data_IF_460463489565
#
_entry.id   IF_460463489565
#
_cell.length_a   1.000
_cell.length_b   1.000
_cell.length_c   1.000
_cell.angle_alpha   90.00
_cell.angle_beta   90.00
_cell.angle_gamma   90.00
#
_symmetry.space_group_name_H-M   'P 1'
#
loop_
_entity.id
_entity.type
_entity.pdbx_description
1 polymer ?
#
# COMPACT_ATOMS: atom_id res chain seq x y z
N UNK A 1 -30.26 20.10 -32.32
CA UNK A 1 -29.14 19.61 -31.65
C UNK A 1 -29.26 18.11 -31.35
N UNK A 2 -28.57 17.30 -31.10
CA UNK A 2 -28.74 15.97 -29.96
C UNK A 2 -27.62 16.03 -29.47
N UNK A 3 -27.92 15.74 -27.47
CA UNK A 3 -27.00 15.79 -27.12
C UNK A 3 -26.83 14.26 -26.63
N UNK A 4 -25.76 13.61 -27.12
CA UNK A 4 -25.63 12.05 -26.32
C UNK A 4 -24.51 12.54 -25.21
N UNK A 5 -24.97 12.01 -24.04
CA UNK A 5 -23.64 11.99 -22.78
C UNK A 5 -23.53 10.33 -22.75
N UNK A 6 -22.27 9.57 -22.78
CA UNK A 6 -21.61 8.84 -22.75
C UNK A 6 -21.29 9.07 -21.12
N UNK A 7 -22.04 7.92 -20.63
CA UNK A 7 -21.17 7.59 -18.96
C UNK A 7 -20.25 6.10 -18.93
N UNK A 8 -18.79 6.89 -18.33
CA UNK A 8 -17.73 5.71 -18.22
C UNK A 8 -17.41 4.88 -16.73
N UNK A 9 -18.58 5.36 -15.92
CA UNK A 9 -18.19 5.32 -14.74
C UNK A 9 -19.08 3.94 -14.16
N UNK A 10 -17.92 2.81 -13.91
CA UNK A 10 -18.42 1.70 -13.87
C UNK A 10 -19.48 1.15 -12.85
N UNK A 11 -19.48 2.22 -11.54
CA UNK A 11 -20.32 2.02 -10.55
C UNK A 11 -21.58 2.49 -11.01
N UNK A 12 -21.69 3.82 -11.71
CA UNK A 12 -23.25 4.15 -12.53
C UNK A 12 -23.76 3.30 -13.60
N UNK A 13 -23.02 2.29 -14.25
CA UNK A 13 -23.23 1.34 -14.96
C UNK A 13 -23.66 0.32 -14.61
N UNK A 14 -22.83 -0.56 -13.88
CA UNK A 14 -23.68 -1.66 -12.82
C UNK A 14 -24.18 -1.53 -12.00
N UNK A 15 -24.80 -0.26 -11.07
CA UNK A 15 -25.83 -0.01 -10.23
C UNK A 15 -27.19 0.45 -10.59
N UNK A 16 -28.27 0.04 -10.08
CA UNK A 16 -29.38 0.92 -9.93
C UNK A 16 -29.49 1.94 -9.42
N UNK A 17 -29.88 3.63 -9.26
CA UNK A 17 -29.79 4.49 -8.68
C UNK A 17 -30.79 4.17 -7.22
N UNK A 18 -31.79 3.83 -7.67
CA UNK A 18 -32.57 2.88 -6.47
C UNK A 18 -31.97 1.74 -5.48
N UNK A 19 -31.27 0.90 -6.09
CA UNK A 19 -31.07 0.07 -5.57
C UNK A 19 -30.32 0.53 -3.80
N UNK A 20 -30.85 -0.75 -2.83
CA UNK A 20 -30.29 -0.79 -1.32
C UNK A 20 -28.74 -0.74 -1.47
N UNK A 21 -27.98 -1.38 -2.32
CA UNK A 21 -26.59 -1.05 -1.99
C UNK A 21 -25.97 0.57 -2.18
N UNK A 22 -26.86 1.56 -3.54
CA UNK A 22 -26.87 2.56 -3.75
C UNK A 22 -26.66 3.39 -2.44
N UNK A 23 -27.83 3.20 -1.74
CA UNK A 23 -28.29 3.85 -0.40
C UNK A 23 -27.27 3.67 0.97
N UNK A 24 -26.87 2.42 0.84
CA UNK A 24 -26.00 2.27 2.09
C UNK A 24 -24.55 2.54 1.52
N UNK A 25 -24.08 2.30 0.55
CA UNK A 25 -22.84 3.58 0.31
C UNK A 25 -23.16 4.63 0.36
N UNK A 26 -24.23 5.69 -0.45
CA UNK A 26 -24.60 6.92 0.04
C UNK A 26 -24.37 7.19 1.67
N UNK A 27 -25.08 6.63 2.52
CA UNK A 27 -24.57 6.15 4.01
C UNK A 27 -23.67 6.48 4.24
N UNK A 28 -22.64 5.47 3.79
CA UNK A 28 -21.21 5.15 4.48
C UNK A 28 -20.19 6.56 4.09
N UNK A 29 -20.56 6.76 2.54
CA UNK A 29 -20.03 8.60 2.01
C UNK A 29 -20.12 9.27 2.82
N UNK A 30 -21.60 9.32 3.31
CA UNK A 30 -21.82 10.43 4.57
C UNK A 30 -21.38 10.88 5.62
N UNK A 31 -21.06 9.62 6.22
CA UNK A 31 -20.76 9.29 7.42
C UNK A 31 -19.17 9.36 7.88
N UNK A 32 -18.68 8.56 6.79
CA UNK A 32 -17.25 8.48 7.03
C UNK A 32 -16.20 9.36 5.85
N UNK A 33 -17.04 9.65 5.08
CA UNK A 33 -16.58 10.62 4.30
C UNK A 33 -16.05 11.52 3.85
N UNK A 34 -16.53 12.10 4.81
CA UNK A 34 -16.35 13.75 5.88
C UNK A 34 -15.00 13.71 6.43
N UNK A 35 -14.70 12.74 6.98
CA UNK A 35 -13.75 12.71 7.80
C UNK A 35 -12.29 11.52 7.59
N UNK A 36 -13.03 10.85 6.78
CA UNK A 36 -12.10 9.61 5.98
C UNK A 36 -12.72 9.36 4.25
N UNK A 37 -12.90 10.27 3.61
CA UNK A 37 -13.08 10.17 2.61
C UNK A 37 -12.87 9.40 1.77
N UNK A 38 -13.88 8.47 1.00
CA UNK A 38 -14.45 6.99 0.33
C UNK A 38 -13.16 6.02 0.24
N UNK A 39 -13.48 4.93 0.46
CA UNK A 39 -13.16 3.73 0.17
C UNK A 39 -11.48 4.13 -0.95
N UNK A 40 -10.14 4.10 -0.02
CA UNK A 40 -9.20 4.81 -0.40
C UNK A 40 -8.99 4.01 -1.52
N UNK A 41 -8.28 4.85 -2.35
CA UNK A 41 -7.62 4.02 -3.67
C UNK A 41 -6.43 3.11 -3.33
N UNK A 42 -6.43 1.80 -3.90
CA UNK A 42 -5.57 0.90 -3.21
C UNK A 42 -4.72 0.89 -4.67
N UNK A 43 -2.88 0.73 -4.87
CA UNK A 43 -2.52 0.54 -5.21
C UNK A 43 -1.25 -0.43 -4.65
N UNK A 44 -1.73 -1.74 -4.62
CA UNK A 44 -1.09 -2.90 -4.97
C UNK A 44 0.34 -3.65 -5.39
N UNK A 45 1.64 -3.70 -4.93
CA UNK A 45 2.54 -4.37 -5.48
C UNK A 45 2.48 -5.50 -5.23
N UNK A 46 2.98 -6.68 -5.85
CA UNK A 46 3.27 -8.01 -5.57
C UNK A 46 4.54 -8.24 -5.82
N UNK A 47 5.40 -8.48 -5.22
CA UNK A 47 6.97 -8.81 -5.57
C UNK A 47 7.66 -10.43 -4.90
N UNK A 48 8.18 -11.09 -5.49
CA UNK A 48 8.18 -12.02 -5.36
C UNK A 48 9.97 -12.22 -6.03
N UNK A 49 11.03 -12.89 -4.99
CA UNK A 49 12.03 -13.07 -5.70
C UNK A 49 12.23 -14.20 -6.78
N UNK A 50 13.42 -14.48 -7.35
CA UNK A 50 13.30 -15.31 -8.39
C UNK A 50 13.92 -16.68 -7.99
N UNK A 51 14.85 -16.36 -7.14
CA UNK A 51 15.14 -17.71 -5.94
C UNK A 51 14.34 -18.17 -4.88
N UNK A 52 13.45 -19.48 -5.24
CA UNK A 52 12.51 -19.76 -4.58
C UNK A 52 13.09 -20.72 -3.22
N UNK A 53 14.43 -21.26 -3.34
CA UNK A 53 14.48 -22.09 -2.13
C UNK A 53 14.99 -21.19 -0.57
N UNK A 54 14.10 -21.84 -0.05
CA UNK A 54 14.06 -22.01 1.25
C UNK A 54 15.32 -22.44 2.01
N UNK A 55 16.10 -21.61 3.06
CA UNK A 55 17.37 -21.70 4.40
C UNK A 55 16.80 -21.31 5.18
N UNK A 56 17.25 -22.73 6.19
CA UNK A 56 17.26 -23.04 7.26
C UNK A 56 17.69 -22.07 8.66
N UNK A 57 17.04 -21.68 9.40
CA UNK A 57 17.42 -21.28 10.27
C UNK A 57 16.63 -21.58 11.86
N UNK A 58 17.78 -21.09 12.75
CA UNK A 58 17.32 -21.66 14.16
C UNK A 58 16.06 -21.42 14.70
N UNK A 59 15.24 -22.22 15.40
CA UNK A 59 13.63 -21.54 15.58
C UNK A 59 13.62 -20.92 17.11
N UNK A 60 13.21 -19.39 17.01
CA UNK A 60 13.15 -19.01 18.41
C UNK A 60 12.37 -20.07 19.16
N UNK A 61 11.47 -20.06 18.94
CA UNK A 61 10.43 -20.77 19.34
C UNK A 61 10.45 -22.50 20.34
N UNK A 62 11.54 -23.13 19.47
CA UNK A 62 11.61 -24.21 19.70
C UNK A 62 13.14 -24.67 18.85
N UNK A 63 14.71 -24.73 20.53
CA UNK A 63 15.47 -24.48 19.93
C UNK A 63 16.11 -26.03 19.20
N UNK A 64 15.20 -26.99 19.34
CA UNK A 64 15.22 -28.17 19.01
C UNK A 64 14.82 -28.89 17.64
N UNK A 65 14.02 -28.09 16.76
CA UNK A 65 13.60 -27.92 16.09
C UNK A 65 13.88 -26.66 14.90
N UNK A 66 14.73 -26.93 14.00
CA UNK A 66 14.98 -25.89 12.51
C UNK A 66 13.80 -25.76 11.71
N UNK A 67 13.76 -24.20 11.86
CA UNK A 67 12.69 -23.44 10.85
C UNK A 67 13.02 -23.49 9.50
N UNK A 68 12.32 -23.43 8.35
CA UNK A 68 12.66 -22.98 7.52
C UNK A 68 12.03 -21.15 7.14
N UNK A 69 12.67 -20.64 6.50
CA UNK A 69 12.07 -19.28 5.88
C UNK A 69 12.09 -19.19 4.27
N UNK A 70 11.12 -18.03 4.03
CA UNK A 70 10.02 -18.06 2.95
C UNK A 70 11.62 -17.63 2.34
N UNK A 71 11.63 -18.09 0.66
CA UNK A 71 12.59 -16.48 -0.06
C UNK A 71 12.32 -15.31 0.34
N UNK A 72 11.00 -14.94 0.17
CA UNK A 72 10.87 -13.19 0.36
C UNK A 72 11.40 -12.74 1.84
N UNK A 73 11.95 -13.11 2.34
CA UNK A 73 12.73 -12.80 3.54
C UNK A 73 14.18 -13.00 3.39
N UNK A 74 14.70 -12.87 2.38
CA UNK A 74 15.99 -12.78 2.14
C UNK A 74 16.26 -11.44 2.21
N UNK A 75 17.40 -11.04 3.26
CA UNK A 75 18.03 -9.69 3.42
C UNK A 75 18.21 -8.97 2.31
N UNK A 76 18.73 -9.58 1.27
CA UNK A 76 19.18 -9.02 0.00
C UNK A 76 18.45 -8.51 -1.03
N UNK A 77 16.95 -9.44 -0.87
CA UNK A 77 15.43 -9.33 -1.61
C UNK A 77 14.53 -8.23 -0.83
N UNK A 78 14.62 -7.83 0.42
CA UNK A 78 14.30 -6.92 1.39
C UNK A 78 14.93 -5.37 1.01
N UNK A 79 16.05 -5.64 1.25
CA UNK A 79 17.10 -4.12 0.51
C UNK A 79 16.56 -3.68 -1.23
N UNK A 80 16.54 -4.84 -1.98
CA UNK A 80 15.91 -4.63 -3.20
C UNK A 80 14.27 -3.77 -3.08
N UNK A 81 13.65 -4.65 -2.03
CA UNK A 81 12.07 -3.74 -2.25
C UNK A 81 12.43 -2.42 -1.39
N UNK A 82 13.07 -2.33 -0.34
CA UNK A 82 13.42 -1.00 0.13
C UNK A 82 13.56 0.16 -0.51
N UNK A 83 14.51 -0.37 -1.58
CA UNK A 83 15.20 0.92 -2.49
C UNK A 83 14.26 0.97 -3.39
N UNK A 84 13.50 0.46 -3.97
CA UNK A 84 12.06 0.44 -5.15
C UNK A 84 10.86 0.81 -4.08
N UNK A 85 10.34 0.75 -3.37
CA UNK A 85 9.80 1.78 -1.84
C UNK A 85 10.11 3.39 -1.66
N UNK A 86 11.67 3.33 -1.54
CA UNK A 86 12.08 4.69 -1.82
C UNK A 86 11.45 5.48 -2.87
N UNK A 87 11.95 5.04 -3.89
CA UNK A 87 12.09 5.36 -5.34
C UNK A 87 10.17 5.46 -5.90
N UNK A 88 9.58 4.80 -5.46
CA UNK A 88 8.22 5.27 -5.36
C UNK A 88 7.50 6.03 -4.72
N UNK A 89 8.06 6.32 -3.38
CA UNK A 89 8.00 7.46 -2.47
C UNK A 89 8.66 8.57 -3.16
N UNK A 90 9.14 8.56 -3.67
CA UNK A 90 9.66 10.04 -4.32
C UNK A 90 9.34 10.45 -5.51
N UNK A 91 8.35 9.32 -5.96
CA UNK A 91 8.08 10.06 -7.62
C UNK A 91 7.06 11.10 -7.47
N UNK A 92 7.40 11.82 -8.23
CA UNK A 92 6.74 13.60 -8.60
C UNK A 92 6.03 13.45 -10.15
N UNK A 93 4.79 13.65 -9.86
CA UNK A 93 4.15 13.49 -11.28
C UNK A 93 3.55 15.01 -11.78
N UNK A 94 3.58 15.19 -12.81
CA UNK A 94 3.31 16.38 -13.24
C UNK A 94 1.82 16.36 -13.73
N UNK A 95 1.07 17.15 -13.16
CA UNK A 95 -0.58 17.12 -13.73
C UNK A 95 -0.80 18.06 -14.96
N UNK A 96 -1.94 17.95 -15.67
CA UNK A 96 -1.87 18.74 -17.27
C UNK A 96 -2.19 20.27 -16.95
N UNK A 97 -2.21 20.87 -15.73
CA UNK A 97 -2.13 22.02 -15.42
C UNK A 97 -1.15 22.53 -14.83
N UNK A 98 0.03 21.55 -14.96
CA UNK A 98 1.62 21.83 -14.95
C UNK A 98 2.06 22.13 -13.39
N UNK A 99 1.10 21.38 -12.27
CA UNK A 99 1.52 21.63 -11.07
C UNK A 99 2.38 20.19 -11.11
N UNK A 100 3.16 20.18 -10.13
CA UNK A 100 3.81 19.05 -9.34
C UNK A 100 2.98 18.31 -8.07
N UNK A 101 2.95 17.33 -8.34
CA UNK A 101 2.26 16.44 -7.36
C UNK A 101 3.02 15.11 -6.86
N UNK A 102 3.59 15.40 -5.23
CA UNK A 102 4.17 14.06 -4.82
C UNK A 102 2.98 13.09 -4.38
N UNK A 103 3.64 12.01 -3.71
CA UNK A 103 2.52 11.03 -2.98
C UNK A 103 2.09 11.50 -1.70
N UNK A 104 3.30 12.19 -1.38
CA UNK A 104 2.61 13.00 0.03
C UNK A 104 1.41 14.05 0.06
N UNK A 105 1.09 14.34 -1.26
CA UNK A 105 -0.36 15.33 -1.16
C UNK A 105 -1.47 14.36 -1.69
N UNK A 106 -1.33 13.06 -1.98
CA UNK A 106 -2.57 12.59 -2.90
C UNK A 106 -2.59 11.21 -1.38
N UNK A 107 -1.44 10.94 -0.41
CA UNK A 107 -1.96 9.90 0.13
C UNK A 107 -2.70 9.93 1.06
N UNK A 108 -3.21 8.48 1.68
CA UNK A 108 -4.00 8.46 2.84
C UNK A 108 -3.48 8.78 4.63
N UNK A 109 -3.67 9.49 5.03
CA UNK A 109 -2.82 10.26 6.21
C UNK A 109 -3.58 10.35 7.33
N UNK A 110 -3.76 8.73 8.12
CA UNK A 110 -4.85 8.51 9.30
C UNK A 110 -4.87 9.72 10.50
N UNK A 111 -3.45 10.27 10.62
CA UNK A 111 -2.97 10.93 11.68
C UNK A 111 -2.51 12.07 11.73
N UNK A 112 -3.15 12.80 10.33
CA UNK A 112 -3.43 14.14 10.14
C UNK A 112 -3.91 15.20 11.59
N UNK A 113 -3.88 16.17 12.16
CA UNK A 113 -2.34 16.76 11.66
C UNK A 113 -1.13 16.51 12.41
N UNK A 114 -0.92 15.35 13.97
CA UNK A 114 -0.28 15.06 14.74
C UNK A 114 0.89 14.22 13.67
N UNK A 115 0.91 13.59 12.84
CA UNK A 115 1.78 13.15 11.91
C UNK A 115 1.67 12.93 10.70
N UNK A 116 2.08 13.42 9.15
CA UNK A 116 1.75 13.71 8.17
C UNK A 116 2.38 12.06 7.00
N UNK A 117 2.86 11.51 7.79
CA UNK A 117 2.98 10.56 7.22
C UNK A 117 1.90 9.33 6.66
N UNK A 118 2.49 8.89 5.24
CA UNK A 118 1.19 8.07 3.79
C UNK A 118 1.17 6.86 4.69
N UNK A 119 0.11 6.43 4.62
CA UNK A 119 -0.77 5.18 5.00
C UNK A 119 0.04 4.04 3.90
N UNK A 120 1.69 3.91 4.32
CA UNK A 120 1.84 2.53 3.23
C UNK A 120 1.96 1.23 3.73
N UNK A 121 1.61 0.14 4.10
CA UNK A 121 1.43 -1.46 4.26
C UNK A 121 2.47 -2.03 4.01
N UNK A 122 3.82 -2.67 4.32
CA UNK A 122 4.87 -3.44 4.49
C UNK A 122 5.22 -3.86 5.19
N UNK A 123 5.83 -4.81 5.11
CA UNK A 123 6.99 -5.51 5.93
C UNK A 123 8.01 -4.88 6.54
N UNK A 124 8.49 -3.74 5.51
CA UNK A 124 9.69 -3.11 6.00
C UNK A 124 9.30 -1.63 7.14
N UNK A 125 7.75 -1.58 7.35
CA UNK A 125 7.40 -0.67 8.44
C UNK A 125 7.99 -1.36 10.08
N UNK A 126 7.72 -2.32 10.17
CA UNK A 126 7.94 -3.23 11.21
C UNK A 126 9.70 -2.59 11.70
N UNK A 127 10.45 -2.79 10.63
CA UNK A 127 11.64 -1.63 10.92
C UNK A 127 11.45 -0.12 10.66
N UNK A 128 10.52 0.57 11.00
CA UNK A 128 10.57 1.89 10.59
C UNK A 128 10.74 2.26 9.23
N UNK A 129 11.07 1.78 8.38
CA UNK A 129 11.39 2.08 6.92
C UNK A 129 12.59 2.26 7.13
N UNK A 130 13.61 2.44 8.14
CA UNK A 130 15.20 2.98 7.98
C UNK A 130 16.06 1.93 8.04
N UNK A 131 16.96 1.86 6.99
CA UNK A 131 18.12 1.51 6.18
C UNK A 131 19.22 0.84 7.52
N UNK A 132 19.32 1.61 8.35
CA UNK A 132 20.52 1.37 9.56
C UNK A 132 20.03 0.32 10.20
N UNK A 133 18.65 -0.09 10.57
CA UNK A 133 18.25 -2.02 11.27
C UNK A 133 18.97 -2.91 10.26
N UNK A 134 18.87 -2.70 9.30
CA UNK A 134 19.28 -3.65 7.85
C UNK A 134 20.48 -4.32 7.94
N UNK A 135 21.41 -2.95 8.21
CA UNK A 135 23.14 -3.55 8.51
C UNK A 135 23.29 -3.81 9.83
N UNK A 136 22.35 -3.87 10.75
CA UNK A 136 22.95 -4.35 12.11
C UNK A 136 22.53 -6.14 12.37
N UNK A 137 21.12 -6.18 12.13
CA UNK A 137 20.44 -7.58 12.76
C UNK A 137 20.05 -8.38 11.84
N UNK A 138 20.16 -9.71 12.04
CA UNK A 138 20.25 -10.50 11.17
C UNK A 138 19.04 -11.32 11.68
N UNK A 139 18.02 -10.88 11.45
CA UNK A 139 16.70 -11.70 11.96
C UNK A 139 15.16 -10.69 10.98
N UNK A 140 14.52 -11.65 10.30
CA UNK A 140 13.53 -10.47 9.70
C UNK A 140 12.46 -11.60 9.19
N UNK A 141 11.23 -11.36 9.74
CA UNK A 141 9.97 -12.52 9.80
C UNK A 141 9.18 -11.54 8.92
N UNK A 142 8.26 -12.30 8.11
CA UNK A 142 7.06 -12.04 7.02
C UNK A 142 7.02 -11.48 5.96
N UNK A 143 5.91 -11.76 5.07
CA UNK A 143 5.91 -11.90 3.97
C UNK A 143 4.97 -10.66 3.60
N UNK A 144 5.79 -10.33 2.11
CA UNK A 144 5.74 -9.02 1.57
C UNK A 144 4.34 -8.91 0.71
N UNK A 145 3.76 -7.76 0.62
CA UNK A 145 3.29 -6.89 0.11
C UNK A 145 3.00 -5.36 0.32
N UNK A 146 3.22 -4.76 -0.67
CA UNK A 146 3.30 -2.98 -0.79
C UNK A 146 1.85 -2.77 -0.97
N UNK A 147 1.36 -1.92 -0.32
CA UNK A 147 0.03 -1.15 -0.86
C UNK A 147 0.21 0.23 -0.56
N UNK A 148 0.05 0.94 -1.39
CA UNK A 148 -0.06 2.46 -1.41
C UNK A 148 -1.53 3.15 -1.63
N UNK A 149 -1.89 3.73 -0.27
CA UNK A 149 -3.36 3.97 -0.76
C UNK A 149 -3.02 5.52 -0.99
N UNK A 150 -4.14 5.67 -2.05
CA UNK A 150 -3.77 7.01 -2.59
C UNK A 150 -5.42 8.05 -2.51
N UNK A 151 -5.48 9.16 -2.45
CA UNK A 151 -6.53 9.73 -2.48
C UNK A 151 -7.19 10.82 -3.58
N UNK A 152 -8.47 11.16 -3.95
CA UNK A 152 -8.40 12.29 -4.56
C UNK A 152 -9.38 12.80 -4.35
#
# INVERSE_FOLDING_TARGET
MLFVRFTTDPVELWSSRTSRARGEKYFFDSEFGKSCRPFYRMEQLIMYPRDQSFWLHENQSDLFELGFYGPALRKAFLQDVAELQEAVTNLIAVTDDGTQVTLTDVCYKPMTPDNENCAIMTVLNYFQVTFQYFYSDGLIFLLTVINISKFY
#
